data_IF_729205499684
#
_entry.id   IF_729205499684
#
_cell.length_a   1.000
_cell.length_b   1.000
_cell.length_c   1.000
_cell.angle_alpha   90.00
_cell.angle_beta   90.00
_cell.angle_gamma   90.00
#
_symmetry.space_group_name_H-M   'P 1'
#
loop_
_entity.id
_entity.type
_entity.pdbx_description
1 polymer ?
#
# COMPACT_ATOMS: atom_id res chain seq x y z
N UNK A 1 5.68 -2.34 26.55
CA UNK A 1 5.66 -4.10 26.50
C UNK A 1 6.80 -4.08 25.99
N UNK A 2 7.73 -5.46 25.82
CA UNK A 2 9.18 -5.76 25.70
C UNK A 2 9.22 -5.50 24.15
N UNK A 3 9.53 -4.50 23.76
CA UNK A 3 10.28 -3.98 22.44
C UNK A 3 11.33 -3.35 22.26
N UNK A 4 12.19 -3.57 23.32
CA UNK A 4 13.65 -2.67 23.45
C UNK A 4 14.49 -3.91 23.80
N UNK A 5 15.14 -4.11 22.54
CA UNK A 5 16.52 -5.14 23.41
C UNK A 5 17.40 -5.59 21.61
N UNK A 6 16.48 -6.19 20.86
CA UNK A 6 17.17 -6.52 19.85
C UNK A 6 17.85 -5.63 18.19
N UNK A 7 17.26 -4.71 18.05
CA UNK A 7 17.89 -4.20 16.85
C UNK A 7 18.59 -3.41 17.01
N UNK A 8 19.35 -3.09 17.82
CA UNK A 8 20.56 -1.86 18.05
C UNK A 8 22.05 -2.69 17.99
N UNK A 9 21.89 -3.82 17.97
CA UNK A 9 23.40 -4.48 18.59
C UNK A 9 23.75 -5.26 17.03
N UNK A 10 22.83 -5.53 16.60
CA UNK A 10 23.36 -5.75 15.02
C UNK A 10 24.13 -5.46 13.52
N UNK A 11 23.56 -4.04 13.73
CA UNK A 11 23.91 -3.51 12.62
C UNK A 11 25.09 -1.92 13.15
N UNK A 12 25.56 -2.06 14.31
CA UNK A 12 26.95 -0.69 14.89
C UNK A 12 28.05 -2.02 14.83
N UNK A 13 27.91 -3.43 14.43
CA UNK A 13 29.54 -3.90 14.35
C UNK A 13 29.61 -4.06 13.14
N UNK A 14 29.26 -3.46 11.68
CA UNK A 14 29.69 -3.50 10.37
C UNK A 14 30.86 -2.42 10.59
N UNK A 15 30.99 -1.62 11.30
CA UNK A 15 32.26 -0.61 10.67
C UNK A 15 33.74 -0.70 12.01
N UNK A 16 33.71 -1.66 11.36
CA UNK A 16 35.15 -2.12 11.88
C UNK A 16 36.06 -2.75 10.88
N UNK A 17 36.65 -1.51 10.33
CA UNK A 17 38.26 -1.32 10.02
C UNK A 17 39.03 -2.69 9.56
N UNK A 18 38.88 -3.25 8.31
CA UNK A 18 39.66 -4.35 7.97
C UNK A 18 40.11 -4.13 6.69
N UNK A 19 41.29 -3.49 6.86
CA UNK A 19 42.22 -3.47 6.01
C UNK A 19 42.27 -3.98 4.47
N UNK A 20 41.87 -2.95 3.59
CA UNK A 20 41.97 -3.87 2.48
C UNK A 20 43.36 -3.00 1.50
N UNK A 21 44.45 -3.86 1.66
CA UNK A 21 45.50 -3.97 1.39
C UNK A 21 45.82 -3.80 -0.35
N UNK A 22 45.82 -2.67 -0.03
CA UNK A 22 45.81 -1.90 -1.98
C UNK A 22 46.90 -2.76 -2.65
N UNK A 23 46.97 -3.36 -3.57
CA UNK A 23 47.44 -4.20 -4.79
C UNK A 23 47.88 -2.90 -5.51
N UNK A 24 48.76 -2.73 -5.72
CA UNK A 24 49.33 -2.07 -6.70
C UNK A 24 49.77 -2.52 -8.11
N UNK A 25 48.49 -3.07 -9.03
CA UNK A 25 48.87 -3.59 -10.31
C UNK A 25 50.09 -2.54 -11.41
N UNK A 26 50.87 -2.90 -11.87
CA UNK A 26 51.39 -2.53 -12.59
C UNK A 26 50.66 -2.47 -13.84
N UNK A 27 49.82 -1.13 -14.54
CA UNK A 27 48.86 -0.82 -15.85
C UNK A 27 49.63 -1.00 -16.70
N UNK A 28 50.02 -2.43 -17.24
CA UNK A 28 50.72 -2.50 -18.55
C UNK A 28 49.29 -2.47 -19.20
N UNK A 29 49.51 -1.32 -20.28
CA UNK A 29 48.72 -0.89 -21.37
C UNK A 29 48.22 -2.16 -22.52
N UNK A 30 47.91 -3.03 -22.50
CA UNK A 30 47.85 -3.47 -23.46
C UNK A 30 46.29 -3.13 -24.04
N UNK A 31 46.53 -2.67 -25.32
CA UNK A 31 45.21 -2.33 -26.40
C UNK A 31 44.48 -3.72 -26.58
N UNK A 32 44.06 -3.96 -25.43
CA UNK A 32 42.84 -5.12 -25.96
C UNK A 32 42.05 -4.79 -26.90
N UNK A 33 41.81 -5.38 -28.07
CA UNK A 33 40.69 -4.84 -28.78
C UNK A 33 39.65 -5.68 -28.25
N UNK A 34 38.31 -5.23 -27.99
CA UNK A 34 37.20 -5.94 -27.32
C UNK A 34 36.88 -6.94 -28.33
N UNK A 35 36.64 -8.30 -28.22
CA UNK A 35 36.41 -9.38 -29.23
C UNK A 35 34.94 -9.49 -28.68
N UNK A 36 34.12 -9.46 -29.30
CA UNK A 36 32.61 -10.25 -29.63
C UNK A 36 32.74 -11.50 -29.48
N UNK A 37 32.23 -12.21 -28.52
CA UNK A 37 32.25 -13.83 -28.39
C UNK A 37 30.78 -13.98 -28.06
N UNK A 38 30.30 -14.83 -28.93
CA UNK A 38 28.75 -15.12 -29.21
C UNK A 38 28.56 -16.59 -28.92
N UNK A 39 28.02 -16.89 -27.84
CA UNK A 39 27.12 -18.66 -27.43
C UNK A 39 27.08 -19.52 -28.69
N UNK A 40 27.73 -20.77 -29.27
CA UNK A 40 27.07 -21.56 -30.32
C UNK A 40 26.88 -23.02 -29.82
N UNK A 41 26.55 -22.96 -28.51
CA UNK A 41 25.61 -24.14 -27.94
C UNK A 41 25.94 -23.88 -26.47
N UNK A 42 25.13 -24.67 -25.94
CA UNK A 42 24.95 -25.19 -24.48
C UNK A 42 26.52 -25.93 -23.90
N UNK A 43 26.58 -25.03 -22.94
CA UNK A 43 27.95 -25.13 -22.28
C UNK A 43 28.38 -24.53 -20.85
N UNK A 44 29.49 -24.43 -20.31
CA UNK A 44 30.26 -23.78 -19.36
C UNK A 44 30.77 -22.69 -19.99
N UNK A 45 30.65 -21.73 -18.87
CA UNK A 45 31.00 -20.45 -19.33
C UNK A 45 32.89 -20.55 -19.61
N UNK A 46 33.47 -21.40 -19.18
CA UNK A 46 34.77 -21.20 -19.20
C UNK A 46 35.31 -22.23 -20.17
N UNK A 47 33.82 -22.69 -21.11
CA UNK A 47 34.69 -23.52 -22.11
C UNK A 47 35.05 -22.88 -23.65
N UNK A 48 36.31 -22.96 -24.23
CA UNK A 48 36.34 -22.68 -25.43
C UNK A 48 35.60 -22.93 -26.26
N UNK A 49 34.87 -23.87 -26.29
CA UNK A 49 33.50 -24.86 -27.28
C UNK A 49 32.48 -24.12 -27.08
N UNK A 50 32.15 -23.36 -25.91
CA UNK A 50 30.68 -22.36 -25.75
C UNK A 50 31.16 -21.54 -26.95
N UNK A 51 31.84 -20.77 -27.07
CA UNK A 51 31.94 -19.66 -27.72
C UNK A 51 32.80 -19.52 -29.57
N UNK A 52 32.35 -18.33 -30.19
CA UNK A 52 32.99 -18.03 -31.35
C UNK A 52 33.06 -16.78 -31.31
N UNK A 53 33.95 -16.33 -31.72
CA UNK A 53 35.32 -16.91 -32.00
C UNK A 53 35.70 -18.08 -31.13
N UNK A 54 36.45 -18.98 -31.58
CA UNK A 54 36.76 -20.28 -30.57
C UNK A 54 37.47 -19.42 -29.51
N UNK A 55 37.46 -19.39 -28.22
CA UNK A 55 38.14 -19.04 -26.77
C UNK A 55 36.92 -18.67 -25.81
N UNK A 56 37.33 -18.09 -24.58
CA UNK A 56 36.62 -17.43 -23.39
C UNK A 56 36.90 -15.96 -23.39
N UNK A 57 35.67 -15.31 -23.17
CA UNK A 57 35.35 -14.37 -22.81
C UNK A 57 36.45 -13.91 -21.38
N UNK A 58 36.86 -12.32 -21.89
CA UNK A 58 37.35 -12.01 -20.53
C UNK A 58 37.15 -10.41 -20.37
N UNK A 59 37.55 -9.86 -18.85
CA UNK A 59 36.84 -8.81 -18.79
C UNK A 59 37.67 -7.82 -20.15
N UNK A 60 36.93 -6.78 -20.72
CA UNK A 60 37.03 -5.90 -21.62
C UNK A 60 36.30 -6.66 -22.92
N UNK A 61 35.85 -7.98 -23.04
CA UNK A 61 35.22 -8.14 -24.43
C UNK A 61 33.49 -8.14 -23.72
N UNK A 62 33.03 -8.06 -25.26
CA UNK A 62 31.42 -8.93 -25.47
C UNK A 62 30.86 -9.96 -25.65
N UNK A 63 30.41 -10.42 -24.23
CA UNK A 63 29.94 -11.37 -24.27
C UNK A 63 28.38 -11.65 -24.49
N UNK A 64 27.77 -12.25 -25.90
CA UNK A 64 26.62 -12.67 -25.95
C UNK A 64 26.01 -13.99 -26.26
N UNK A 65 25.00 -14.02 -25.27
CA UNK A 65 24.62 -15.92 -24.96
C UNK A 65 23.29 -15.59 -25.31
N UNK A 66 23.14 -16.47 -26.69
CA UNK A 66 22.10 -17.23 -27.44
C UNK A 66 21.76 -18.74 -26.68
N UNK A 67 22.33 -19.52 -25.74
CA UNK A 67 22.22 -20.84 -25.55
C UNK A 67 22.34 -20.73 -24.08
N UNK A 68 22.21 -22.52 -23.28
CA UNK A 68 22.07 -22.73 -22.00
C UNK A 68 23.38 -22.30 -21.73
N UNK A 69 23.97 -20.96 -21.05
CA UNK A 69 25.44 -21.06 -20.80
C UNK A 69 25.35 -21.00 -19.17
N UNK A 70 26.75 -22.33 -18.46
CA UNK A 70 27.06 -22.60 -17.29
C UNK A 70 27.45 -21.47 -16.58
N UNK A 71 27.34 -20.54 -15.77
CA UNK A 71 28.39 -19.61 -15.07
C UNK A 71 29.00 -20.92 -14.48
N UNK A 72 29.86 -21.29 -14.26
CA UNK A 72 31.11 -21.87 -13.53
C UNK A 72 32.34 -21.55 -12.84
N UNK A 73 32.14 -20.10 -12.69
CA UNK A 73 33.39 -19.52 -12.34
C UNK A 73 32.83 -17.91 -11.78
N UNK A 74 32.67 -17.32 -10.88
CA UNK A 74 32.56 -15.85 -10.62
C UNK A 74 33.44 -14.78 -11.40
N UNK A 75 32.39 -13.26 -11.64
CA UNK A 75 32.76 -13.14 -12.76
C UNK A 75 32.92 -11.33 -12.64
N UNK A 76 33.60 -10.57 -12.51
CA UNK A 76 33.76 -9.28 -12.66
C UNK A 76 34.43 -8.69 -13.99
N UNK A 77 33.53 -7.90 -14.41
CA UNK A 77 34.31 -6.80 -15.09
C UNK A 77 33.94 -5.32 -15.50
N UNK A 78 34.73 -4.72 -15.70
CA UNK A 78 35.58 -3.37 -15.52
C UNK A 78 35.11 -2.52 -17.22
N UNK A 79 35.36 -3.16 -18.16
CA UNK A 79 34.53 -2.62 -19.66
C UNK A 79 34.14 -4.27 -20.14
N UNK A 80 33.74 -3.91 -21.19
CA UNK A 80 32.48 -4.64 -22.08
C UNK A 80 31.44 -4.92 -22.12
N UNK A 81 31.04 -5.87 -22.48
CA UNK A 81 29.40 -6.40 -22.23
C UNK A 81 28.68 -7.95 -21.88
N UNK A 82 27.95 -7.68 -21.07
CA UNK A 82 27.04 -9.36 -21.19
C UNK A 82 26.03 -9.45 -21.67
N UNK A 83 25.54 -9.78 -22.93
CA UNK A 83 24.06 -9.56 -23.01
C UNK A 83 23.38 -11.17 -22.94
N UNK A 84 22.10 -11.06 -22.73
CA UNK A 84 21.60 -12.89 -22.94
C UNK A 84 20.18 -12.76 -23.07
N UNK A 85 20.01 -13.16 -24.26
CA UNK A 85 19.16 -13.22 -24.88
C UNK A 85 17.78 -13.41 -24.50
N UNK A 86 16.51 -13.55 -25.77
CA UNK A 86 15.07 -13.66 -25.04
C UNK A 86 14.56 -15.20 -25.00
N UNK A 87 15.51 -16.40 -25.07
CA UNK A 87 15.91 -17.54 -24.71
C UNK A 87 16.40 -18.63 -24.34
N UNK A 88 17.62 -17.31 -23.86
CA UNK A 88 19.05 -17.87 -23.33
C UNK A 88 18.80 -17.79 -21.87
N UNK A 89 19.97 -18.73 -21.25
CA UNK A 89 20.00 -18.42 -20.12
C UNK A 89 21.50 -18.22 -19.46
N UNK A 90 21.96 -17.72 -17.91
CA UNK A 90 22.95 -17.81 -18.01
C UNK A 90 23.01 -18.55 -16.21
N UNK A 91 23.49 -19.52 -15.82
CA UNK A 91 23.10 -20.49 -14.40
C UNK A 91 23.91 -20.48 -13.80
N UNK A 92 24.42 -19.98 -12.82
CA UNK A 92 25.23 -20.77 -11.30
C UNK A 92 25.05 -22.75 -11.70
N UNK A 93 26.57 -23.00 -11.80
CA UNK A 93 27.02 -24.60 -11.83
C UNK A 93 26.39 -24.74 -10.19
N UNK A 94 26.52 -23.98 -9.29
CA UNK A 94 26.80 -24.03 -7.83
C UNK A 94 25.91 -22.70 -7.41
N UNK A 95 26.05 -22.42 -5.86
CA UNK A 95 24.90 -21.63 -5.30
C UNK A 95 26.10 -20.91 -4.54
N UNK A 96 26.68 -20.70 -5.26
CA UNK A 96 28.23 -19.23 -4.95
C UNK A 96 29.21 -19.08 -6.08
N UNK A 97 28.10 -18.66 -7.50
CA UNK A 97 28.61 -17.48 -8.29
C UNK A 97 28.60 -16.39 -7.93
N UNK A 98 29.13 -15.57 -8.45
CA UNK A 98 28.55 -13.85 -8.13
C UNK A 98 29.52 -12.89 -9.14
N UNK A 99 28.53 -12.13 -9.29
CA UNK A 99 28.87 -11.11 -10.89
C UNK A 99 29.09 -9.44 -10.03
N UNK A 100 30.20 -9.09 -10.52
CA UNK A 100 30.40 -7.47 -10.52
C UNK A 100 30.30 -6.95 -11.87
N UNK A 101 29.29 -5.58 -11.71
CA UNK A 101 29.85 -4.98 -12.48
C UNK A 101 30.59 -3.39 -12.02
N UNK A 102 31.82 -3.44 -12.36
CA UNK A 102 32.42 -2.36 -12.40
C UNK A 102 33.14 -1.67 -13.24
N UNK A 103 32.80 -1.37 -14.39
CA UNK A 103 32.94 -0.57 -15.36
C UNK A 103 32.53 0.62 -15.75
N UNK A 104 32.82 1.57 -16.19
CA UNK A 104 31.27 2.83 -16.25
C UNK A 104 31.53 3.21 -18.04
N UNK A 105 32.21 2.32 -18.75
CA UNK A 105 31.78 1.61 -20.15
C UNK A 105 31.10 -0.02 -20.07
N UNK A 106 31.17 -0.54 -18.62
CA UNK A 106 30.74 -2.10 -18.99
C UNK A 106 29.32 -2.44 -18.73
N UNK A 107 28.44 -3.07 -19.86
CA UNK A 107 27.11 -3.22 -19.65
C UNK A 107 26.48 -4.45 -19.28
N UNK A 108 25.81 -4.66 -18.63
CA UNK A 108 24.74 -5.69 -18.52
C UNK A 108 23.37 -5.82 -19.15
N UNK A 109 23.19 -6.69 -19.94
CA UNK A 109 21.57 -6.80 -20.38
C UNK A 109 21.66 -7.88 -19.83
N UNK A 110 20.02 -8.49 -19.69
CA UNK A 110 19.60 -9.49 -19.03
C UNK A 110 17.82 -9.40 -19.99
N UNK A 111 17.73 -9.83 -20.89
CA UNK A 111 16.48 -10.67 -21.33
C UNK A 111 15.88 -11.46 -21.68
N UNK A 112 16.87 -12.75 -21.09
CA UNK A 112 16.51 -13.96 -20.77
C UNK A 112 16.25 -14.42 -19.65
N UNK A 113 17.25 -15.37 -19.11
CA UNK A 113 17.13 -16.17 -17.91
C UNK A 113 18.56 -15.88 -17.13
N UNK A 114 18.78 -15.24 -15.83
CA UNK A 114 20.24 -15.42 -14.71
C UNK A 114 19.74 -15.59 -13.57
N UNK A 115 20.67 -16.54 -12.79
CA UNK A 115 20.42 -17.57 -11.61
C UNK A 115 22.19 -17.23 -11.40
N UNK A 116 22.31 -16.15 -10.59
CA UNK A 116 23.78 -16.11 -9.51
C UNK A 116 23.04 -16.35 -8.41
N UNK A 117 24.44 -16.36 -7.38
CA UNK A 117 24.22 -16.22 -5.88
C UNK A 117 24.35 -14.44 -5.62
N UNK A 118 25.42 -13.99 -5.90
CA UNK A 118 25.07 -12.36 -5.58
C UNK A 118 25.80 -11.37 -6.86
N UNK A 119 24.65 -10.53 -6.61
CA UNK A 119 25.04 -9.09 -7.76
C UNK A 119 25.91 -7.91 -6.87
N UNK A 120 26.79 -7.61 -7.90
CA UNK A 120 26.89 -5.84 -7.28
C UNK A 120 27.00 -5.20 -8.56
N UNK A 121 26.68 -3.89 -8.39
CA UNK A 121 26.46 -2.73 -9.48
C UNK A 121 27.31 -1.63 -8.89
N UNK A 122 28.26 -1.49 -8.95
CA UNK A 122 29.11 -0.42 -8.42
C UNK A 122 29.57 0.47 -9.71
N UNK A 123 29.78 0.53 -11.26
CA UNK A 123 30.00 1.11 -12.03
C UNK A 123 29.64 0.35 -13.95
N UNK A 124 28.94 1.61 -14.69
CA UNK A 124 28.31 0.74 -15.74
C UNK A 124 26.89 0.90 -15.75
N UNK A 125 26.23 0.42 -16.88
CA UNK A 125 24.87 0.44 -17.36
C UNK A 125 24.02 -1.24 -16.92
N UNK A 126 23.45 -0.80 -16.55
CA UNK A 126 22.17 -2.15 -16.26
C UNK A 126 21.03 -2.24 -16.54
N UNK A 127 20.23 -3.26 -17.68
CA UNK A 127 19.10 -3.39 -17.85
C UNK A 127 18.23 -4.70 -17.56
N UNK A 128 17.41 -5.11 -17.31
CA UNK A 128 17.13 -6.47 -17.02
C UNK A 128 15.78 -6.13 -17.42
N UNK A 129 15.18 -7.08 -18.80
CA UNK A 129 13.93 -6.94 -19.10
C UNK A 129 13.44 -8.72 -19.01
N UNK A 130 14.30 -9.51 -18.82
CA UNK A 130 14.15 -10.97 -18.45
C UNK A 130 13.76 -11.18 -16.84
N UNK A 131 14.21 -12.44 -16.50
CA UNK A 131 14.24 -12.88 -15.14
C UNK A 131 15.38 -13.32 -14.57
N UNK A 132 15.69 -12.35 -13.62
CA UNK A 132 16.72 -12.71 -12.91
C UNK A 132 16.39 -12.96 -11.38
N UNK A 133 17.34 -14.20 -10.81
CA UNK A 133 17.27 -14.55 -9.41
C UNK A 133 18.65 -14.43 -8.71
N UNK A 134 18.78 -13.71 -7.76
CA UNK A 134 19.79 -13.76 -7.20
C UNK A 134 19.25 -13.94 -5.35
N UNK A 135 20.23 -14.23 -4.89
CA UNK A 135 20.16 -14.09 -3.29
C UNK A 135 20.56 -12.91 -2.45
N UNK A 136 21.44 -12.29 -2.89
CA UNK A 136 21.40 -10.89 -2.28
C UNK A 136 22.34 -9.72 -3.31
N UNK A 137 21.89 -8.83 -3.57
CA UNK A 137 22.14 -7.72 -3.92
C UNK A 137 22.40 -6.11 -3.60
N UNK A 138 23.49 -5.53 -3.90
CA UNK A 138 24.29 -4.25 -4.01
C UNK A 138 23.92 -3.01 -5.15
N UNK A 139 23.33 -2.26 -5.39
CA UNK A 139 23.04 -1.27 -6.55
C UNK A 139 23.43 0.12 -5.81
N UNK A 140 24.56 0.61 -6.72
CA UNK A 140 25.05 1.73 -6.70
C UNK A 140 25.10 2.74 -8.09
N UNK A 141 24.15 1.82 -8.60
CA UNK A 141 24.25 2.85 -9.86
C UNK A 141 22.72 2.73 -10.39
N UNK A 142 22.19 3.25 -11.57
CA UNK A 142 20.69 2.54 -12.02
C UNK A 142 20.87 1.57 -12.76
N UNK A 143 20.07 1.05 -12.11
CA UNK A 143 19.10 -0.78 -11.81
C UNK A 143 17.72 -0.36 -12.72
N UNK A 144 17.79 -0.79 -14.00
CA UNK A 144 16.21 -0.35 -14.88
C UNK A 144 15.97 -2.11 -14.76
N UNK A 145 14.76 -2.14 -14.18
CA UNK A 145 13.77 -3.40 -14.36
C UNK A 145 12.95 -3.41 -15.10
N UNK A 146 12.34 -3.51 -16.18
CA UNK A 146 11.17 -4.16 -16.48
C UNK A 146 10.18 -5.48 -16.70
N UNK A 147 11.69 -5.77 -16.06
CA UNK A 147 11.43 -7.41 -16.21
C UNK A 147 11.13 -8.07 -14.80
N UNK A 148 11.80 -8.96 -14.49
CA UNK A 148 11.42 -9.82 -13.22
C UNK A 148 12.86 -9.67 -12.49
N UNK A 149 12.73 -9.42 -10.84
CA UNK A 149 13.88 -9.69 -9.96
C UNK A 149 12.99 -10.88 -8.92
N UNK A 150 13.72 -11.96 -8.92
CA UNK A 150 13.60 -12.88 -7.47
C UNK A 150 15.07 -12.82 -6.76
N UNK A 151 15.32 -11.54 -5.57
CA UNK A 151 15.79 -11.61 -4.42
C UNK A 151 15.35 -12.51 -3.59
N UNK A 152 16.33 -13.52 -3.25
CA UNK A 152 16.10 -14.35 -2.11
C UNK A 152 16.15 -13.98 -0.94
N UNK A 153 16.95 -13.11 0.00
CA UNK A 153 17.80 -13.05 0.68
C UNK A 153 17.38 -11.30 0.75
N UNK A 154 18.55 -10.31 0.37
CA UNK A 154 18.57 -8.76 0.90
C UNK A 154 18.93 -8.21 -0.71
N UNK A 155 18.09 -6.92 -0.82
CA UNK A 155 18.71 -6.19 -1.78
C UNK A 155 18.59 -4.78 -1.40
N UNK A 156 19.88 -4.23 -1.78
CA UNK A 156 20.57 -2.66 -0.88
C UNK A 156 20.24 -2.16 -2.15
N UNK A 157 19.98 -0.85 -2.11
CA UNK A 157 19.56 0.08 -3.06
C UNK A 157 20.83 1.45 -2.10
N UNK A 158 21.94 1.77 -3.20
CA UNK A 158 22.79 2.83 -2.61
C UNK A 158 22.59 4.12 -4.25
N UNK A 159 21.51 3.83 -5.45
CA UNK A 159 21.78 4.40 -6.50
C UNK A 159 20.38 4.36 -6.91
N UNK A 160 20.00 4.30 -7.94
CA UNK A 160 18.76 4.50 -8.72
C UNK A 160 18.21 2.90 -8.98
N UNK A 161 17.06 3.03 -8.55
CA UNK A 161 16.05 1.65 -9.35
C UNK A 161 15.05 2.25 -9.60
N UNK A 162 14.64 1.76 -10.79
CA UNK A 162 13.79 1.98 -11.91
C UNK A 162 13.05 0.92 -12.14
N UNK A 163 11.54 0.21 -11.68
CA UNK A 163 11.08 -1.07 -11.41
C UNK A 163 10.20 -0.57 -12.28
N UNK A 164 9.86 -0.95 -13.47
CA UNK A 164 8.52 -1.10 -14.36
C UNK A 164 7.65 -2.62 -14.44
N UNK A 165 8.81 -3.57 -14.03
CA UNK A 165 7.90 -5.54 -13.88
C UNK A 165 8.06 -5.57 -12.50
N UNK A 166 8.58 -7.09 -11.99
CA UNK A 166 8.16 -7.34 -10.40
C UNK A 166 9.31 -7.48 -9.83
N UNK A 167 9.63 -6.82 -8.89
CA UNK A 167 10.58 -7.37 -7.93
C UNK A 167 10.50 -8.28 -6.21
N UNK A 168 10.24 -9.55 -6.37
CA UNK A 168 10.25 -10.51 -5.53
C UNK A 168 11.31 -10.17 -4.65
N UNK A 169 11.38 -9.83 -3.09
CA UNK A 169 12.11 -9.06 -2.18
C UNK A 169 12.15 -10.07 -0.68
N UNK A 170 12.67 -10.63 -0.39
CA UNK A 170 12.63 -10.80 1.36
C UNK A 170 12.90 -9.70 2.08
N UNK A 171 14.01 -9.10 2.06
CA UNK A 171 14.60 -7.63 2.96
C UNK A 171 14.97 -6.61 1.95
N UNK A 172 14.42 -5.18 2.14
CA UNK A 172 14.63 -4.61 0.83
C UNK A 172 15.18 -3.00 1.87
N UNK A 173 16.66 -2.69 1.41
CA UNK A 173 16.70 -1.33 2.33
C UNK A 173 17.20 0.08 0.97
N UNK A 174 16.13 0.96 0.80
CA UNK A 174 17.00 1.41 0.31
C UNK A 174 17.49 2.71 0.79
N UNK A 175 18.54 3.33 -0.04
CA UNK A 175 19.06 4.69 0.71
C UNK A 175 19.20 5.67 -0.01
N UNK A 176 19.37 5.29 -1.09
CA UNK A 176 18.59 6.62 -2.34
C UNK A 176 17.44 6.85 -3.24
N UNK A 177 17.62 6.25 -4.77
CA UNK A 177 16.26 6.74 -5.36
C UNK A 177 15.36 5.19 -5.58
N UNK A 178 14.56 5.04 -5.15
CA UNK A 178 13.41 4.07 -5.79
C UNK A 178 12.74 5.00 -6.73
N UNK A 179 11.87 4.24 -7.42
CA UNK A 179 10.98 4.53 -8.97
C UNK A 179 10.12 3.15 -8.92
N UNK A 180 9.20 3.24 -7.96
CA UNK A 180 8.27 2.26 -8.47
C UNK A 180 6.98 2.32 -9.60
N UNK A 181 7.29 1.53 -10.46
CA UNK A 181 5.95 1.62 -11.71
C UNK A 181 5.35 0.41 -11.71
N UNK A 182 5.67 -0.74 -11.33
CA UNK A 182 5.21 -1.98 -10.82
C UNK A 182 5.00 -2.66 -9.65
N UNK A 183 5.47 -3.49 -9.67
CA UNK A 183 4.79 -4.62 -8.26
C UNK A 183 6.34 -4.90 -7.42
N UNK A 184 6.38 -4.38 -5.84
CA UNK A 184 7.40 -4.91 -5.36
C UNK A 184 6.58 -5.89 -3.97
N UNK A 185 7.01 -6.75 -3.66
CA UNK A 185 6.02 -8.37 -3.10
C UNK A 185 7.39 -9.38 -2.36
N UNK A 186 7.39 -9.62 -1.50
CA UNK A 186 7.61 -10.58 -1.19
C UNK A 186 8.01 -12.17 -1.83
N UNK A 187 8.59 -12.65 -1.87
CA UNK A 187 8.62 -14.21 -2.17
C UNK A 187 7.46 -15.20 -2.18
N UNK A 188 6.63 -15.04 -1.40
CA UNK A 188 5.86 -15.80 -0.67
C UNK A 188 4.27 -15.01 -1.20
N UNK A 189 4.47 -13.95 -0.63
CA UNK A 189 3.15 -12.43 -0.04
C UNK A 189 4.05 -11.28 -0.12
N UNK A 190 4.68 -10.93 0.78
CA UNK A 190 4.97 -9.54 1.31
C UNK A 190 6.35 -9.56 1.73
N UNK A 191 7.14 -8.04 1.29
CA UNK A 191 8.46 -8.00 1.68
C UNK A 191 8.71 -7.76 3.40
N UNK A 192 9.15 -9.04 3.89
CA UNK A 192 9.44 -9.27 5.25
C UNK A 192 9.96 -7.83 6.18
N UNK A 193 10.89 -7.09 5.35
CA UNK A 193 11.40 -6.26 5.98
C UNK A 193 11.50 -5.47 4.78
N UNK A 194 10.95 -3.94 4.65
CA UNK A 194 11.49 -2.52 4.02
C UNK A 194 12.11 -1.52 5.09
N UNK A 195 12.99 -1.02 4.43
CA UNK A 195 14.13 0.16 5.17
C UNK A 195 14.16 1.57 4.28
N UNK A 196 13.17 2.17 4.20
CA UNK A 196 13.27 3.20 3.28
C UNK A 196 14.35 4.55 3.97
N UNK A 197 15.43 5.17 3.50
CA UNK A 197 16.68 6.28 4.14
C UNK A 197 16.32 7.17 3.10
N UNK A 198 16.47 7.07 2.14
CA UNK A 198 16.00 7.96 0.48
C UNK A 198 14.74 8.41 0.03
N UNK A 199 14.87 8.48 -1.14
CA UNK A 199 13.63 8.97 -1.80
C UNK A 199 12.76 7.85 -2.53
N UNK A 200 11.42 7.35 -1.90
CA UNK A 200 10.79 6.28 -2.32
C UNK A 200 9.73 6.88 -3.31
N UNK A 201 9.33 6.58 -4.79
CA UNK A 201 8.33 6.92 -5.14
C UNK A 201 7.38 5.75 -5.86
N UNK A 202 6.00 5.57 -4.98
CA UNK A 202 5.05 4.55 -5.49
C UNK A 202 4.26 4.92 -6.13
N UNK A 203 4.31 4.88 -7.43
CA UNK A 203 3.59 5.63 -9.17
C UNK A 203 2.27 5.40 -8.75
N UNK A 204 1.09 6.10 -9.45
CA UNK A 204 0.17 5.25 -10.06
C UNK A 204 -0.18 3.94 -10.60
N UNK A 205 -1.14 3.38 -10.43
CA UNK A 205 -0.83 1.87 -10.92
C UNK A 205 0.17 1.50 -10.12
N UNK A 206 1.06 1.30 -9.85
CA UNK A 206 2.14 0.70 -9.05
C UNK A 206 1.50 -0.09 -7.59
N UNK A 207 2.03 -1.00 -6.84
CA UNK A 207 2.28 -2.02 -5.62
C UNK A 207 3.14 -2.24 -5.25
N UNK A 208 3.07 -1.96 -3.93
CA UNK A 208 3.99 -2.24 -2.90
C UNK A 208 3.35 -2.87 -1.74
N UNK A 209 3.95 -4.52 -1.04
CA UNK A 209 3.00 -5.16 0.34
C UNK A 209 4.54 -5.48 1.05
N UNK A 210 4.78 -4.84 2.17
CA UNK A 210 5.14 -5.24 2.98
C UNK A 210 4.91 -5.56 4.53
N UNK A 211 5.24 -6.42 4.88
CA UNK A 211 5.01 -7.22 6.59
C UNK A 211 5.25 -5.83 7.01
N UNK A 212 6.88 -5.89 7.78
CA UNK A 212 6.97 -4.80 8.31
C UNK A 212 7.96 -3.49 7.37
N UNK A 213 7.39 -2.23 7.52
CA UNK A 213 8.05 -1.30 6.85
C UNK A 213 8.31 -0.23 7.34
N UNK A 214 9.90 0.91 7.25
CA UNK A 214 10.30 2.20 8.00
C UNK A 214 10.51 3.04 7.03
N UNK A 215 9.88 3.80 7.27
CA UNK A 215 10.51 5.02 6.90
C UNK A 215 11.49 6.36 7.06
N UNK A 216 12.32 5.94 7.02
CA UNK A 216 13.61 7.34 7.93
C UNK A 216 13.53 8.91 7.04
N UNK A 217 13.10 8.50 5.74
CA UNK A 217 13.24 9.51 4.07
C UNK A 217 12.26 10.26 3.62
N UNK A 218 12.15 9.85 2.33
CA UNK A 218 10.92 10.27 1.94
C UNK A 218 9.97 9.66 1.28
N UNK A 219 8.66 9.21 1.27
CA UNK A 219 8.06 8.65 0.48
C UNK A 219 6.89 9.63 0.46
N UNK A 220 6.50 8.97 -0.84
CA UNK A 220 5.28 9.68 -1.95
C UNK A 220 4.80 8.16 -2.37
N UNK A 221 3.77 8.03 -1.79
CA UNK A 221 2.61 6.96 -2.41
C UNK A 221 0.97 7.43 -3.61
N UNK A 222 1.02 7.38 -4.52
CA UNK A 222 0.59 7.20 -5.81
C UNK A 222 0.01 6.38 -5.62
N UNK A 223 0.39 5.07 -5.61
CA UNK A 223 0.05 3.54 -5.90
C UNK A 223 -0.77 3.40 -4.67
N UNK A 224 -0.47 2.27 -4.88
CA UNK A 224 -1.41 0.69 -3.99
C UNK A 224 -0.64 0.46 -2.84
N UNK A 225 -0.54 0.59 -1.50
CA UNK A 225 0.62 0.40 -0.39
C UNK A 225 -0.53 -0.68 0.62
N UNK A 226 0.07 -1.73 1.04
CA UNK A 226 -0.04 -2.45 2.01
C UNK A 226 1.37 -2.83 3.00
N UNK A 227 1.09 -2.15 4.41
CA UNK A 227 1.98 -2.39 5.14
C UNK A 227 1.49 -3.51 6.40
N UNK A 228 1.42 -4.35 6.90
CA UNK A 228 1.06 -4.78 7.77
C UNK A 228 1.56 -4.17 9.44
N UNK A 229 2.90 -3.86 9.42
CA UNK A 229 3.53 -3.14 10.49
C UNK A 229 4.21 -1.91 10.28
N UNK A 230 3.63 -0.99 9.98
CA UNK A 230 4.51 0.48 9.00
C UNK A 230 4.77 1.70 10.49
N UNK A 231 5.73 1.99 10.80
CA UNK A 231 6.84 3.04 11.35
C UNK A 231 7.08 4.44 10.20
N UNK A 232 6.40 5.39 10.05
CA UNK A 232 7.27 6.90 9.68
C UNK A 232 7.95 7.27 10.83
N UNK A 233 9.44 7.04 10.63
CA UNK A 233 10.49 7.21 11.57
C UNK A 233 10.62 8.69 12.20
N UNK A 234 11.45 9.68 12.89
CA UNK A 234 11.75 10.65 13.35
C UNK A 234 12.09 11.53 11.97
N UNK A 235 12.99 11.11 10.83
CA UNK A 235 13.29 11.78 9.90
C UNK A 235 12.23 11.74 9.02
N UNK A 236 11.81 10.56 8.84
CA UNK A 236 10.29 10.28 7.95
C UNK A 236 9.48 11.47 7.07
N UNK A 237 9.44 11.52 6.22
CA UNK A 237 8.51 12.14 5.63
C UNK A 237 7.61 11.35 4.54
N UNK A 238 6.03 10.95 4.95
CA UNK A 238 5.54 10.40 4.03
C UNK A 238 4.37 11.23 3.56
N UNK A 239 4.04 11.14 2.23
CA UNK A 239 3.09 11.49 1.52
C UNK A 239 2.57 10.59 0.87
N UNK A 240 1.16 10.56 1.47
CA UNK A 240 -0.32 9.46 1.02
C UNK A 240 -1.06 9.81 -0.02
N UNK A 241 -1.34 10.06 -1.13
CA UNK A 241 -1.97 10.56 -2.68
C UNK A 241 -2.50 9.14 -3.25
N UNK A 242 -2.47 7.90 -3.03
CA UNK A 242 -3.05 6.91 -3.01
C UNK A 242 -3.35 5.79 -2.07
N UNK A 243 -4.19 4.89 -2.45
CA UNK A 243 -4.81 4.03 -1.30
C UNK A 243 -3.37 3.33 -0.31
N UNK A 244 -3.87 3.51 1.14
CA UNK A 244 -2.62 3.03 1.77
C UNK A 244 -3.49 1.85 2.84
N UNK A 245 -3.07 0.64 2.80
CA UNK A 245 -3.86 -0.12 4.34
C UNK A 245 -2.84 -0.98 5.42
N UNK A 246 -2.99 -0.43 6.49
CA UNK A 246 -2.72 -0.94 7.31
C UNK A 246 -2.95 -1.93 8.43
N UNK A 247 -2.27 -2.76 8.95
CA UNK A 247 -2.34 -3.61 10.68
C UNK A 247 -1.91 -2.27 11.75
N UNK A 248 -0.70 -2.15 11.65
CA UNK A 248 -0.27 -1.32 12.84
C UNK A 248 0.51 -0.11 12.47
N UNK A 249 0.31 1.36 12.64
CA UNK A 249 0.76 2.11 12.58
C UNK A 249 1.17 3.06 13.31
N UNK A 250 2.47 3.35 13.66
CA UNK A 250 3.18 4.38 14.20
C UNK A 250 3.73 5.53 13.45
N UNK A 251 3.29 6.47 13.51
CA UNK A 251 3.95 7.63 13.26
C UNK A 251 4.59 8.84 14.04
N UNK A 252 5.94 8.49 14.37
CA UNK A 252 7.33 9.54 14.82
C UNK A 252 7.68 10.60 13.65
N UNK A 253 7.19 10.98 12.85
CA UNK A 253 8.10 11.99 11.64
C UNK A 253 6.92 12.69 11.18
N UNK A 254 6.95 13.15 9.98
CA UNK A 254 5.95 14.14 9.13
C UNK A 254 4.82 13.15 8.09
N UNK A 255 3.49 13.02 8.53
CA UNK A 255 3.27 12.35 7.90
C UNK A 255 1.63 13.41 6.93
N UNK A 256 1.60 13.19 5.97
CA UNK A 256 0.50 13.82 5.17
C UNK A 256 -0.69 12.79 3.91
N UNK A 257 -1.90 13.02 4.75
CA UNK A 257 -2.68 12.09 3.89
C UNK A 257 -3.55 12.98 3.28
N UNK A 258 -3.63 12.48 2.02
CA UNK A 258 -4.57 13.49 0.78
C UNK A 258 -5.37 12.47 0.43
N UNK A 259 -5.93 11.07 0.85
CA UNK A 259 -6.25 9.97 -0.03
C UNK A 259 -7.08 8.78 1.16
N UNK A 260 -7.21 8.01 0.73
CA UNK A 260 -7.45 6.97 1.61
C UNK A 260 -6.96 6.02 2.43
N UNK A 261 -7.11 5.84 3.86
CA UNK A 261 -6.01 5.02 4.95
C UNK A 261 -7.41 4.10 5.25
N UNK A 262 -6.75 3.28 5.56
CA UNK A 262 -7.82 1.68 6.10
C UNK A 262 -6.60 0.89 6.89
N UNK A 263 -6.61 1.09 8.16
CA UNK A 263 -5.98 0.56 9.37
C UNK A 263 -6.89 -0.57 10.04
N UNK A 264 -6.20 -1.83 10.11
CA UNK A 264 -7.07 -3.25 10.70
C UNK A 264 -6.68 -3.29 12.60
N UNK A 265 -5.77 -2.21 13.03
CA UNK A 265 -5.75 -1.92 14.43
C UNK A 265 -5.37 -0.55 14.58
N UNK A 266 -4.03 -0.50 15.65
CA UNK A 266 -4.30 0.87 15.93
C UNK A 266 -3.53 1.64 15.06
N UNK A 267 -3.34 2.97 15.21
CA UNK A 267 -3.08 3.70 15.09
C UNK A 267 -2.43 4.72 16.07
N UNK A 268 -1.10 5.12 16.42
CA UNK A 268 -0.40 5.72 17.20
C UNK A 268 0.57 7.33 16.04
N UNK A 269 -0.32 8.10 16.76
CA UNK A 269 0.57 9.58 16.23
C UNK A 269 1.30 9.88 17.33
N UNK A 270 2.63 10.61 17.25
CA UNK A 270 3.61 10.72 18.03
C UNK A 270 4.32 12.31 17.77
N UNK A 271 3.93 12.45 16.19
CA UNK A 271 4.97 13.56 15.58
C UNK A 271 3.53 14.36 14.58
N UNK A 272 3.79 15.12 13.66
CA UNK A 272 2.81 15.54 12.96
C UNK A 272 2.31 14.41 11.98
N UNK A 273 0.77 14.80 11.81
CA UNK A 273 0.26 14.13 10.88
C UNK A 273 -0.89 14.75 10.86
N UNK A 274 -1.11 15.66 9.09
CA UNK A 274 -2.28 15.92 8.44
C UNK A 274 -2.91 15.22 7.51
N UNK A 275 -4.41 15.21 7.94
CA UNK A 275 -5.14 14.77 7.46
C UNK A 275 -6.29 15.91 6.28
N UNK A 276 -5.90 15.83 5.10
CA UNK A 276 -6.18 16.63 4.55
C UNK A 276 -7.65 16.81 3.85
N UNK A 277 -8.25 18.04 3.14
CA UNK A 277 -9.89 17.91 3.20
C UNK A 277 -10.46 16.95 2.42
N UNK A 278 -9.87 15.98 1.67
CA UNK A 278 -9.62 14.95 0.79
C UNK A 278 -9.18 13.97 1.32
N UNK A 279 -8.56 13.83 2.27
CA UNK A 279 -7.95 12.01 3.04
C UNK A 279 -9.04 11.80 4.18
N UNK A 280 -9.31 10.44 3.78
CA UNK A 280 -10.14 9.68 4.56
C UNK A 280 -9.66 8.57 5.09
N UNK A 281 -9.68 8.51 6.82
CA UNK A 281 -8.90 7.40 7.88
C UNK A 281 -10.25 6.91 8.01
N UNK A 282 -10.41 5.23 8.16
CA UNK A 282 -10.67 4.09 8.90
C UNK A 282 -10.16 3.67 9.42
N UNK A 283 -9.71 3.52 10.84
CA UNK A 283 -9.70 2.49 11.45
C UNK A 283 -10.80 1.66 11.94
N UNK A 284 -10.38 0.05 12.30
CA UNK A 284 -11.33 -0.61 13.68
C UNK A 284 -10.98 -0.87 14.40
N UNK A 285 -9.95 -0.14 14.85
CA UNK A 285 -9.64 -0.29 16.69
C UNK A 285 -9.68 1.07 16.66
N UNK A 286 -8.79 1.47 17.86
CA UNK A 286 -8.21 2.38 18.77
C UNK A 286 -7.18 4.13 17.89
N UNK A 287 -7.88 4.99 17.84
CA UNK A 287 -6.61 5.96 17.57
C UNK A 287 -5.60 6.72 19.22
N UNK A 288 -4.18 6.64 19.09
CA UNK A 288 -3.97 7.63 19.74
C UNK A 288 -2.89 8.65 19.01
N UNK A 289 -3.04 10.24 20.15
CA UNK A 289 -2.49 10.97 19.95
C UNK A 289 -1.58 11.56 20.95
N UNK A 290 -0.57 10.90 21.38
CA UNK A 290 0.11 11.49 22.58
C UNK A 290 1.90 11.12 22.12
N UNK A 291 2.90 11.70 22.62
CA UNK A 291 3.99 12.00 22.75
C UNK A 291 4.35 12.33 24.56
N UNK A 292 5.15 11.16 25.45
CA UNK A 292 5.09 11.25 26.48
C UNK A 292 6.53 11.76 26.94
N UNK A 293 7.40 11.99 25.91
CA UNK A 293 8.93 12.24 25.89
C UNK A 293 9.04 14.10 25.67
N UNK A 294 8.57 14.30 24.27
CA UNK A 294 8.81 15.57 23.36
C UNK A 294 7.51 16.56 23.98
N UNK A 295 6.08 15.58 23.86
CA UNK A 295 4.91 16.38 23.69
C UNK A 295 5.24 17.24 22.18
N UNK A 296 5.16 16.80 21.11
CA UNK A 296 4.93 17.21 19.52
C UNK A 296 4.05 16.29 19.16
N UNK A 297 3.42 15.38 19.51
CA UNK A 297 2.49 15.14 18.78
C UNK A 297 1.23 16.25 18.51
N UNK A 298 0.96 15.86 17.17
CA UNK A 298 -0.15 16.76 16.77
C UNK A 298 -1.16 16.21 15.86
N UNK A 299 -2.19 16.10 15.63
CA UNK A 299 -3.13 15.77 14.19
C UNK A 299 -3.71 16.63 13.85
N UNK A 300 -4.00 16.89 12.87
CA UNK A 300 -4.43 17.66 11.87
C UNK A 300 -5.37 16.92 10.70
N UNK A 301 -7.10 17.22 11.52
CA UNK A 301 -8.03 16.34 10.17
C UNK A 301 -8.72 17.62 9.76
N UNK A 302 -8.81 17.56 8.79
CA UNK A 302 -9.37 18.44 7.65
C UNK A 302 -10.55 17.84 6.84
N UNK A 303 -10.06 16.16 6.71
CA UNK A 303 -11.05 15.41 5.79
C UNK A 303 -12.09 14.31 7.00
N UNK A 304 -12.05 13.02 6.39
CA UNK A 304 -12.77 12.33 7.36
C UNK A 304 -12.22 10.85 8.14
N UNK A 305 -12.34 11.17 9.13
CA UNK A 305 -11.45 10.05 10.18
C UNK A 305 -12.73 9.21 11.10
N UNK A 306 -13.22 7.68 10.85
CA UNK A 306 -13.66 6.97 11.34
C UNK A 306 -12.69 6.12 11.99
N UNK A 307 -13.07 6.07 13.40
CA UNK A 307 -12.31 5.01 14.31
C UNK A 307 -13.43 4.10 15.19
N UNK A 308 -13.02 2.75 14.45
CA UNK A 308 -14.30 1.56 15.07
C UNK A 308 -13.90 1.43 16.78
N UNK A 309 -13.07 1.66 17.33
CA UNK A 309 -12.89 1.90 18.91
C UNK A 309 -12.70 3.53 19.57
N UNK A 310 -11.58 3.16 20.13
CA UNK A 310 -11.81 4.39 20.94
C UNK A 310 -10.45 5.50 20.71
N UNK A 311 -10.63 6.77 21.15
CA UNK A 311 -10.29 8.30 20.62
C UNK A 311 -9.11 8.58 21.73
N UNK A 312 -8.28 8.84 21.46
CA UNK A 312 -7.09 9.02 22.68
C UNK A 312 -6.43 10.33 22.53
N UNK A 313 -7.00 11.75 23.12
CA UNK A 313 -6.47 12.89 23.07
C UNK A 313 -5.43 13.17 23.85
N UNK A 314 -3.76 13.01 24.22
CA UNK A 314 -3.13 13.34 24.99
C UNK A 314 -2.50 14.94 24.89
N UNK A 315 -2.66 15.43 23.68
CA UNK A 315 -1.65 16.46 23.21
C UNK A 315 -2.63 17.43 21.72
N UNK A 316 -2.37 17.45 20.75
CA UNK A 316 -2.89 18.32 20.18
C UNK A 316 -3.67 17.87 18.89
N UNK A 317 -5.20 18.26 18.38
CA UNK A 317 -5.79 18.07 17.91
C UNK A 317 -6.40 19.07 17.13
N UNK A 318 -6.26 19.08 15.90
CA UNK A 318 -6.42 20.72 15.42
C UNK A 318 -7.63 20.08 13.80
N UNK A 319 -8.19 21.01 13.15
CA UNK A 319 -9.10 20.40 12.04
C UNK A 319 -10.29 21.63 11.55
N UNK A 320 -10.15 21.90 10.42
CA UNK A 320 -11.00 22.90 9.98
C UNK A 320 -12.78 22.91 9.45
N UNK A 321 -13.51 23.40 9.47
CA UNK A 321 -15.04 22.74 9.19
C UNK A 321 -15.50 21.70 8.22
N UNK A 322 -14.58 20.78 7.34
CA UNK A 322 -14.29 20.14 6.62
C UNK A 322 -13.86 19.05 7.35
N UNK A 323 -13.56 19.08 8.45
CA UNK A 323 -12.78 17.99 9.41
C UNK A 323 -13.70 17.22 10.14
N UNK A 324 -14.08 15.73 10.04
CA UNK A 324 -14.95 14.88 11.10
C UNK A 324 -14.42 13.73 11.88
N UNK A 325 -14.72 13.90 12.79
CA UNK A 325 -14.08 12.12 13.63
C UNK A 325 -15.52 11.89 13.84
N UNK A 326 -15.27 10.28 13.89
CA UNK A 326 -16.34 9.44 14.33
C UNK A 326 -16.07 8.33 15.04
N UNK A 327 -16.03 8.33 16.32
CA UNK A 327 -15.73 7.49 17.13
C UNK A 327 -17.01 6.25 17.90
N UNK A 328 -16.60 5.76 18.12
CA UNK A 328 -17.32 4.56 18.33
C UNK A 328 -18.04 3.62 19.58
N UNK A 329 -16.93 4.04 20.56
CA UNK A 329 -16.37 3.65 21.80
C UNK A 329 -15.93 4.90 22.46
N UNK A 330 -14.93 4.92 23.17
CA UNK A 330 -14.57 5.63 24.32
C UNK A 330 -14.09 6.98 23.48
N UNK A 331 -14.33 8.26 23.95
CA UNK A 331 -13.72 9.30 23.38
C UNK A 331 -13.11 10.09 25.00
N UNK A 332 -11.23 10.45 24.60
CA UNK A 332 -10.37 10.90 25.78
C UNK A 332 -9.76 12.01 25.33
N UNK A 333 -9.78 13.27 25.91
CA UNK A 333 -8.95 14.41 25.45
C UNK A 333 -8.44 14.22 26.85
N UNK A 334 -7.45 14.61 26.97
CA UNK A 334 -6.09 15.26 27.95
C UNK A 334 -5.24 16.50 27.45
N UNK A 335 -5.72 16.72 26.07
CA UNK A 335 -4.79 17.44 25.07
C UNK A 335 -5.49 19.02 24.78
N UNK A 336 -5.51 19.07 23.89
CA UNK A 336 -5.79 20.13 23.46
C UNK A 336 -7.01 19.66 21.91
N UNK A 337 -8.14 20.19 21.95
CA UNK A 337 -8.82 20.21 20.74
C UNK A 337 -8.89 21.70 20.26
N UNK A 338 -8.02 22.03 19.07
CA UNK A 338 -8.89 23.14 18.15
C UNK A 338 -9.07 23.92 16.70
N UNK A 339 -9.70 24.80 16.62
CA UNK A 339 -10.45 24.48 15.47
C UNK A 339 -12.28 24.63 15.42
N UNK A 340 -12.61 24.15 14.26
CA UNK A 340 -14.29 24.00 13.91
C UNK A 340 -14.47 22.94 12.83
N UNK A 341 -13.90 21.78 13.37
CA UNK A 341 -14.55 20.22 12.59
C UNK A 341 -15.71 19.90 13.63
N UNK A 342 -15.94 18.75 13.15
CA UNK A 342 -17.35 17.56 13.83
C UNK A 342 -16.47 16.95 14.32
N UNK A 343 -17.13 16.50 15.57
CA UNK A 343 -16.56 15.07 16.49
C UNK A 343 -18.14 14.68 16.91
N UNK A 344 -18.21 13.87 16.39
CA UNK A 344 -19.20 12.44 16.53
C UNK A 344 -18.89 11.33 17.32
N UNK A 345 -18.94 11.10 18.71
CA UNK A 345 -18.94 10.13 19.55
C UNK A 345 -20.03 9.50 19.90
N UNK A 346 -20.25 8.08 19.89
CA UNK A 346 -21.17 7.30 19.91
C UNK A 346 -21.85 6.88 21.08
N UNK A 347 -20.99 7.26 21.97
CA UNK A 347 -21.05 6.93 23.09
C UNK A 347 -21.27 8.39 24.30
N UNK A 348 -21.97 9.31 23.69
CA UNK A 348 -21.21 10.65 24.64
C UNK A 348 -21.98 10.88 25.73
N UNK A 349 -21.36 11.28 26.69
CA UNK A 349 -21.90 11.98 28.40
C UNK A 349 -23.60 13.03 27.89
N UNK A 350 -24.41 13.44 28.69
CA UNK A 350 -25.61 13.79 28.36
C UNK A 350 -25.09 15.00 28.24
N UNK A 351 -24.19 15.86 28.60
CA UNK A 351 -23.52 17.24 28.27
C UNK A 351 -22.49 17.71 27.77
N UNK A 352 -22.55 18.58 27.15
CA UNK A 352 -21.61 18.95 26.49
C UNK A 352 -20.53 19.32 27.91
N UNK A 353 -19.20 18.72 27.01
CA UNK A 353 -18.77 18.28 25.59
C UNK A 353 -18.66 17.26 24.76
N UNK A 354 -19.67 16.74 25.01
CA UNK A 354 -19.95 15.51 24.72
C UNK A 354 -18.84 14.74 24.19
N UNK A 355 -18.01 14.36 24.96
CA UNK A 355 -16.36 13.71 25.28
C UNK A 355 -16.47 12.90 26.25
N UNK A 356 -16.61 11.48 26.44
CA UNK A 356 -16.73 10.80 28.01
C UNK A 356 -15.61 11.35 29.07
N UNK A 357 -14.38 11.65 28.32
CA UNK A 357 -13.70 12.15 29.73
C UNK A 357 -12.57 13.53 28.92
N UNK A 358 -13.09 14.42 29.35
CA UNK A 358 -12.37 15.66 28.60
C UNK A 358 -11.96 16.22 30.12
N UNK A 359 -10.48 16.21 30.39
CA UNK A 359 -9.63 17.32 31.14
C UNK A 359 -9.04 17.90 30.57
N UNK A 360 -8.78 18.79 28.98
CA UNK A 360 -8.09 18.85 28.65
C UNK A 360 -8.86 20.40 28.10
N UNK A 361 -9.06 20.99 27.08
CA UNK A 361 -9.37 22.23 26.24
C UNK A 361 -9.68 21.89 25.15
N UNK A 362 -11.03 22.37 25.04
CA UNK A 362 -12.06 22.10 23.71
C UNK A 362 -12.73 23.43 22.83
N UNK A 363 -12.24 23.79 21.57
CA UNK A 363 -12.53 24.75 21.63
C UNK A 363 -14.51 25.20 21.19
N UNK A 364 -14.97 26.10 21.28
CA UNK A 364 -16.46 26.35 21.38
C UNK A 364 -16.87 26.42 19.78
N UNK A 365 -16.12 25.97 18.77
CA UNK A 365 -16.34 25.82 17.82
C UNK A 365 -16.39 24.64 17.00
N UNK A 366 -15.91 23.78 17.85
CA UNK A 366 -15.70 21.82 17.61
C UNK A 366 -17.50 21.99 17.93
N UNK A 367 -18.22 21.23 16.59
CA UNK A 367 -19.55 20.69 16.82
C UNK A 367 -19.37 19.29 16.96
N UNK A 368 -20.85 18.71 17.24
CA UNK A 368 -20.91 17.42 17.93
C UNK A 368 -21.84 16.86 16.83
N UNK A 369 -21.97 15.73 16.78
CA UNK A 369 -22.95 15.05 15.82
C UNK A 369 -24.53 15.14 16.97
N UNK A 370 -25.34 15.39 16.60
CA UNK A 370 -26.69 14.92 17.56
C UNK A 370 -26.96 13.81 16.94
N UNK A 371 -26.96 13.06 17.84
CA UNK A 371 -27.34 11.57 17.74
C UNK A 371 -29.18 11.56 18.06
N UNK A 372 -29.54 12.12 16.92
CA UNK A 372 -30.87 11.96 16.01
C UNK A 372 -31.24 10.78 15.48
N UNK A 373 -31.95 10.05 15.96
CA UNK A 373 -32.75 8.85 14.76
C UNK A 373 -33.09 9.48 13.85
N UNK A 374 -31.94 9.33 12.47
CA UNK A 374 -32.40 9.98 10.98
C UNK A 374 -33.76 9.25 10.74
N UNK A 375 -35.12 9.78 10.74
CA UNK A 375 -36.32 8.95 10.17
C UNK A 375 -35.64 8.86 8.80
N UNK A 376 -36.07 7.62 8.28
CA UNK A 376 -35.34 7.60 7.12
C UNK A 376 -35.89 8.64 5.84
N UNK A 377 -35.41 9.02 4.72
CA UNK A 377 -35.34 10.45 4.13
C UNK A 377 -35.84 9.83 2.91
N UNK A 378 -35.81 8.16 2.79
CA UNK A 378 -36.40 7.95 1.73
C UNK A 378 -37.57 7.25 1.76
N UNK A 379 -38.69 8.13 2.06
CA UNK A 379 -40.21 8.31 1.82
C UNK A 379 -40.63 8.75 0.47
N UNK A 380 -39.78 7.47 -0.61
CA UNK A 380 -40.77 8.32 -2.14
C UNK A 380 -42.41 8.33 -1.32
N UNK A 381 -42.75 9.53 -1.71
CA UNK A 381 -44.06 9.91 -1.65
C UNK A 381 -45.02 8.78 -2.47
N UNK A 382 -45.53 7.92 -2.79
CA UNK A 382 -46.18 6.82 -3.41
C UNK A 382 -47.77 7.38 -2.93
N UNK A 383 -48.16 8.18 -3.88
CA UNK A 383 -49.70 8.46 -3.69
C UNK A 383 -50.47 7.66 -4.65
N UNK A 384 -51.54 6.77 -3.68
CA UNK A 384 -52.45 6.08 -3.79
C UNK A 384 -53.77 6.92 -3.40
N UNK A 385 -54.72 5.89 -4.18
CA UNK A 385 -56.64 6.81 -3.76
C UNK A 385 -57.25 5.87 -4.05
N UNK A 386 -58.79 6.23 -3.90
CA UNK A 386 -59.01 6.48 -2.46
C UNK A 386 -58.14 5.19 -1.21
N UNK A 387 -58.09 6.09 -0.04
CA UNK A 387 -57.09 5.45 1.36
C UNK A 387 -58.24 6.41 2.35
N UNK A 388 -59.36 5.63 2.96
CA UNK A 388 -59.72 4.43 2.83
C UNK A 388 -60.75 4.49 1.49
N UNK A 389 -60.84 3.03 1.01
CA UNK A 389 -61.49 2.30 0.36
C UNK A 389 -62.97 1.59 0.12
N UNK A 390 -63.72 1.36 -0.70
CA UNK A 390 -64.56 0.43 -0.31
C UNK A 390 -64.42 -0.61 -1.71
N UNK A 391 -62.59 -0.41 -1.81
CA UNK A 391 -62.62 -1.85 -3.19
C UNK A 391 -61.54 -1.66 -3.89
N UNK A 392 -61.35 -1.00 -4.38
CA UNK A 392 -60.71 -0.50 -5.54
C UNK A 392 -59.47 0.89 -5.52
N UNK A 393 -58.38 0.58 -5.49
CA UNK A 393 -57.24 1.06 -5.11
C UNK A 393 -56.33 1.95 -6.50
N UNK A 394 -56.01 3.06 -6.74
CA UNK A 394 -55.69 3.39 -7.20
C UNK A 394 -54.17 4.21 -7.76
N UNK A 395 -53.37 4.22 -8.55
CA UNK A 395 -51.95 4.41 -8.16
C UNK A 395 -51.45 5.35 -9.19
N UNK A 396 -50.26 6.42 -8.76
CA UNK A 396 -49.57 7.05 -10.04
C UNK A 396 -49.14 6.26 -11.12
N UNK A 397 -48.71 5.55 -10.90
CA UNK A 397 -47.51 4.55 -11.66
C UNK A 397 -47.79 3.16 -11.87
N UNK A 398 -47.36 2.57 -12.74
CA UNK A 398 -46.96 1.09 -12.18
C UNK A 398 -46.32 0.40 -11.87
N UNK A 399 -46.22 -0.50 -10.29
CA UNK A 399 -45.55 -0.78 -9.38
C UNK A 399 -46.23 -2.35 -9.10
N UNK A 400 -44.89 -3.44 -8.66
CA UNK A 400 -44.83 -4.31 -8.10
C UNK A 400 -46.01 -4.31 -6.51
N UNK A 401 -46.81 -4.23 -6.38
CA UNK A 401 -47.77 -4.31 -4.99
C UNK A 401 -47.79 -5.65 -4.17
N UNK A 402 -47.56 -5.70 -2.79
CA UNK A 402 -47.93 -6.79 -1.90
C UNK A 402 -49.05 -6.41 -1.21
N UNK A 403 -50.26 -7.05 -0.84
CA UNK A 403 -51.03 -6.93 0.52
C UNK A 403 -50.70 -7.74 1.16
N UNK A 404 -50.44 -7.31 2.82
CA UNK A 404 -51.10 -8.11 3.54
C UNK A 404 -51.61 -8.22 4.51
N UNK A 405 -52.54 -8.91 5.72
CA UNK A 405 -53.20 -8.58 6.19
C UNK A 405 -52.54 -8.54 7.78
N UNK A 406 -53.16 -7.95 8.69
CA UNK A 406 -52.60 -7.50 9.95
C UNK A 406 -52.00 -8.79 10.71
N UNK A 407 -51.48 -9.99 10.84
CA UNK A 407 -50.89 -10.79 10.88
C UNK A 407 -49.34 -11.39 10.12
N UNK A 408 -49.09 -10.33 8.79
CA UNK A 408 -48.54 -10.64 8.15
C UNK A 408 -48.29 -11.46 7.22
N UNK A 409 -49.70 -12.21 6.74
CA UNK A 409 -49.78 -13.18 5.27
C UNK A 409 -50.15 -12.31 4.49
N UNK A 410 -49.16 -12.74 3.08
CA UNK A 410 -49.93 -12.38 1.76
C UNK A 410 -51.43 -12.60 1.40
N UNK A 411 -51.92 -11.69 1.61
CA UNK A 411 -53.07 -11.57 0.45
C UNK A 411 -53.35 -11.81 -0.59
N UNK A 412 -52.41 -11.25 -1.83
CA UNK A 412 -52.95 -10.72 -2.98
C UNK A 412 -51.20 -10.07 -3.53
N UNK A 413 -50.96 -10.26 -4.94
CA UNK A 413 -49.55 -9.53 -5.11
C UNK A 413 -50.45 -9.33 -6.50
N UNK A 414 -50.04 -7.95 -7.15
CA UNK A 414 -50.49 -7.25 -8.51
C UNK A 414 -49.25 -6.33 -8.93
N UNK A 415 -48.99 -6.05 -10.40
CA UNK A 415 -48.48 -4.97 -10.83
C UNK A 415 -49.28 -4.67 -11.61
N UNK A 416 -50.39 -3.89 -11.74
CA UNK A 416 -51.48 -3.12 -12.05
C UNK A 416 -51.15 -1.61 -10.97
N UNK A 417 -51.80 -0.81 -12.24
CA UNK A 417 -51.68 0.65 -11.80
C UNK A 417 -53.02 0.95 -10.94
N UNK A 418 -53.77 -0.58 -10.99
CA UNK A 418 -55.32 -0.33 -10.34
C UNK A 418 -55.28 -1.74 -9.12
N UNK A 419 -55.75 -1.84 -8.24
CA UNK A 419 -55.82 -3.19 -7.29
C UNK A 419 -57.45 -3.02 -6.61
N UNK A 420 -57.78 -4.24 -7.22
CA UNK A 420 -58.82 -4.75 -6.32
C UNK A 420 -59.36 -5.17 -5.34
N UNK A 421 -59.38 -4.70 -4.08
CA UNK A 421 -59.48 -5.58 -2.70
C UNK A 421 -61.21 -5.78 -2.50
N UNK A 422 -62.27 -5.84 -3.76
CA UNK A 422 -63.26 -5.56 -3.45
C UNK A 422 -63.89 -6.27 -2.60
N UNK A 423 -63.54 -8.05 -2.83
CA UNK A 423 -63.69 -9.23 -1.93
C UNK A 423 -63.00 -9.53 -0.77
N UNK A 424 -62.27 -8.24 -0.15
CA UNK A 424 -61.60 -8.25 0.79
C UNK A 424 -62.86 -8.08 2.25
N UNK A 425 -62.02 -8.54 3.54
CA UNK A 425 -63.08 -8.35 4.93
C UNK A 425 -62.60 -6.34 4.98
N UNK A 426 -63.58 -5.82 5.72
CA UNK A 426 -63.00 -4.43 6.18
C UNK A 426 -62.11 -4.46 7.03
N UNK A 427 -61.49 -3.55 6.87
CA UNK A 427 -60.26 -3.86 8.06
C UNK A 427 -58.32 -3.11 7.75
N UNK A 428 -58.00 -3.32 8.20
CA UNK A 428 -56.96 -2.66 7.66
C UNK A 428 -55.91 -3.56 6.94
N UNK A 429 -54.85 -3.45 6.34
CA UNK A 429 -54.09 -3.63 5.53
C UNK A 429 -52.78 -3.36 5.30
N UNK A 430 -51.76 -4.03 5.35
CA UNK A 430 -50.55 -3.51 4.84
C UNK A 430 -49.99 -3.85 3.30
N UNK A 431 -49.68 -2.84 2.66
CA UNK A 431 -49.69 -2.34 1.43
C UNK A 431 -47.52 -1.98 1.06
N UNK A 432 -47.44 -2.86 0.64
CA UNK A 432 -45.36 -2.75 0.00
C UNK A 432 -45.82 -2.28 -1.37
N UNK A 433 -45.17 -1.26 -1.62
CA UNK A 433 -45.16 -1.25 -3.19
C UNK A 433 -42.98 -0.94 -3.34
N UNK A 434 -43.06 -1.66 -4.46
CA UNK A 434 -41.68 -2.21 -4.80
C UNK A 434 -41.75 -1.61 -6.61
N UNK A 435 -40.58 -1.03 -6.59
CA UNK A 435 -40.56 -1.01 -8.31
C UNK A 435 -40.25 -2.30 -9.17
N UNK A 436 -40.48 -2.49 -10.53
CA UNK A 436 -40.30 -3.10 -11.44
C UNK A 436 -39.69 -4.11 -11.29
N UNK A 437 -38.47 -3.62 -10.93
CA UNK A 437 -37.16 -5.00 -10.65
C UNK A 437 -36.89 -5.28 -9.09
N UNK A 438 -37.86 -5.68 -8.08
CA UNK A 438 -38.24 -5.95 -6.90
C UNK A 438 -38.04 -5.36 -6.15
N UNK A 439 -37.47 -3.88 -5.76
CA UNK A 439 -36.72 -3.27 -4.71
C UNK A 439 -37.99 -2.51 -4.17
N UNK A 440 -37.90 -2.90 -2.58
CA UNK A 440 -39.15 -1.80 -2.34
C UNK A 440 -39.07 -0.64 -2.16
N UNK A 441 -40.25 0.11 -2.47
CA UNK A 441 -40.03 1.66 -2.28
C UNK A 441 -41.02 2.29 -1.30
N UNK A 442 -41.79 1.63 -0.73
CA UNK A 442 -42.59 1.89 -0.18
C UNK A 442 -43.65 0.94 0.74
N UNK A 443 -43.92 1.43 2.04
CA UNK A 443 -44.25 0.40 2.95
C UNK A 443 -45.71 1.19 3.84
N UNK A 444 -46.80 1.15 2.87
CA UNK A 444 -47.97 1.89 3.65
C UNK A 444 -49.27 1.27 4.22
N UNK A 445 -50.22 2.09 5.25
CA UNK A 445 -51.26 1.44 5.31
C UNK A 445 -52.57 1.39 4.39
N UNK A 446 -53.10 0.82 4.11
CA UNK A 446 -54.35 0.44 3.68
C UNK A 446 -55.68 0.08 4.27
N UNK A 447 -56.92 1.02 3.67
CA UNK A 447 -57.62 0.95 5.35
C UNK A 447 -59.07 0.39 4.08
N UNK A 448 -59.71 -0.69 3.87
CA UNK A 448 -60.95 -1.41 3.48
C UNK A 448 -61.86 -1.04 4.65
N UNK A 449 -62.81 -0.27 3.64
CA UNK A 449 -64.12 -0.17 4.43
C UNK A 449 -65.21 -0.99 4.17
#
# INVERSE_FOLDING_TARGET
MYIRSNFSTKFNTMFTKHLFTLLFSMSIFFQAYSVTYTSTANGNWTSPTTWTPMGVPIPGDDAIINHNVILNTSYAYTSGSITVNTSASLVQDVPSRDIWLNGASATFTNNGTITIRNMLLSAGTFNNTGVLTFNSAANFITMNNPGGINCIDSLYNDGTINNNGVINVVTFFNNDLMNNYGTIQGLSTVVDSLWNEGDFFNFLGATLLADSATNNGNFTNNGNVQFFQFTNFVNGVFVNDGPLSFTDMTNMGDFTNNSTITGANNMWNNEIFDNSSTGQITLTTSFLNADSVNNTASFNNDGSFDIGDSFYNFNTITGSSSGSFTVQDSSVNFGTMSGNFDFCDATPPATAPFVDFNFGTIDPFITYCTVSIAENSNKINISFYPNPTKGMVFFGEKYQLEIYNAVGQLLQQSTSQQLNISAFPSGIYLLVVKDLAGTQLAFDKLIKE
#
